data_IF_466469537546
#
_entry.id   IF_466469537546
#
_cell.length_a   1.000
_cell.length_b   1.000
_cell.length_c   1.000
_cell.angle_alpha   90.00
_cell.angle_beta   90.00
_cell.angle_gamma   90.00
#
_symmetry.space_group_name_H-M   'P 1'
#
loop_
_entity.id
_entity.type
_entity.pdbx_description
1 polymer ?
#
# COMPACT_ATOMS: atom_id res chain seq x y z
N UNK A 1 10.13 1.11 -11.71
CA UNK A 1 9.56 0.58 -10.70
C UNK A 1 8.33 0.90 -10.80
N UNK A 2 7.15 -0.10 -10.58
CA UNK A 2 5.72 0.31 -10.70
C UNK A 2 4.73 -0.47 -9.18
N UNK A 3 4.23 0.29 -8.47
CA UNK A 3 3.56 -0.26 -7.03
C UNK A 3 2.66 0.27 -7.47
N UNK A 4 1.42 -1.20 -6.64
CA UNK A 4 0.24 -1.39 -6.38
C UNK A 4 0.01 -0.19 -5.08
N UNK A 5 -0.55 0.91 -5.04
CA UNK A 5 -0.85 0.99 -3.28
C UNK A 5 -2.56 1.11 -3.10
N UNK A 6 -2.87 0.37 -2.08
CA UNK A 6 -4.19 0.46 -1.33
C UNK A 6 -4.07 1.21 -0.73
N UNK A 7 -5.13 2.17 -0.01
CA UNK A 7 -5.31 3.11 0.70
C UNK A 7 -7.04 3.93 0.65
N UNK A 8 -6.92 4.40 1.34
CA UNK A 8 -7.96 5.63 1.65
C UNK A 8 -7.34 7.00 1.16
N UNK A 9 -8.41 7.90 0.82
CA UNK A 9 -8.10 9.08 1.22
C UNK A 9 -8.31 10.09 2.65
N UNK A 10 -9.49 8.68 3.39
CA UNK A 10 -9.52 9.36 5.18
C UNK A 10 -8.55 8.94 5.82
N UNK A 11 -7.49 8.54 5.56
CA UNK A 11 -6.53 7.83 6.13
C UNK A 11 -5.36 8.39 5.99
N UNK A 12 -4.92 9.74 7.22
CA UNK A 12 -3.71 10.76 6.39
C UNK A 12 -2.65 10.07 6.07
N UNK A 13 -2.08 8.78 6.58
CA UNK A 13 -0.96 8.28 6.58
C UNK A 13 -0.83 7.68 5.28
N UNK A 14 -2.29 7.13 4.60
CA UNK A 14 -2.00 6.99 3.04
C UNK A 14 -1.70 8.37 2.10
N UNK A 15 -2.45 9.68 2.65
CA UNK A 15 -2.49 11.14 1.63
C UNK A 15 -0.79 11.41 1.91
N UNK A 16 -0.13 11.24 2.81
CA UNK A 16 1.31 11.44 2.97
C UNK A 16 1.85 10.35 2.26
N UNK A 17 1.94 9.12 2.45
CA UNK A 17 2.36 8.10 1.45
C UNK A 17 2.22 8.27 -0.24
N UNK A 18 1.07 8.65 -0.89
CA UNK A 18 0.74 9.08 -1.94
C UNK A 18 1.67 10.36 -2.07
N UNK A 19 1.81 11.68 -1.39
CA UNK A 19 2.58 12.45 -1.75
C UNK A 19 4.23 12.96 -1.99
N UNK A 20 4.78 11.34 -1.15
CA UNK A 20 5.75 10.83 -1.20
C UNK A 20 5.84 10.05 -2.67
N UNK A 21 5.47 9.32 -3.22
CA UNK A 21 5.35 8.75 -4.52
C UNK A 21 5.35 9.63 -5.15
N UNK A 22 5.31 10.41 -5.65
CA UNK A 22 4.18 11.98 -6.22
C UNK A 22 6.05 12.39 -6.31
N UNK A 23 6.24 12.86 -5.08
CA UNK A 23 7.10 14.02 -5.23
C UNK A 23 8.69 12.85 -5.58
N UNK A 24 8.77 11.67 -5.08
CA UNK A 24 9.81 11.09 -5.45
C UNK A 24 9.67 10.45 -7.50
N UNK A 25 8.62 10.64 -7.86
CA UNK A 25 9.02 10.57 -9.35
C UNK A 25 8.62 8.68 -9.35
N UNK A 26 7.71 8.01 -8.83
CA UNK A 26 7.23 6.24 -8.14
C UNK A 26 6.48 6.58 -9.18
N UNK A 27 6.37 5.09 -10.40
CA UNK A 27 5.01 4.95 -10.50
C UNK A 27 4.30 4.21 -9.60
N UNK A 28 3.08 4.39 -9.33
CA UNK A 28 2.10 3.88 -8.73
C UNK A 28 0.68 3.69 -9.47
N UNK A 29 -0.05 2.55 -9.61
CA UNK A 29 -1.45 2.57 -9.39
C UNK A 29 -2.21 2.92 -7.75
N UNK A 30 -3.03 3.75 -7.92
CA UNK A 30 -3.59 3.96 -6.42
C UNK A 30 -4.92 2.93 -6.59
N UNK A 31 -4.87 2.04 -5.66
CA UNK A 31 -6.40 1.14 -5.20
C UNK A 31 -6.59 1.64 -4.23
N UNK A 32 -8.17 3.38 -4.69
CA UNK A 32 -8.38 4.03 -3.19
C UNK A 32 -9.51 2.94 -3.32
N UNK A 33 -9.83 2.51 -1.95
CA UNK A 33 -11.08 1.63 -1.97
C UNK A 33 -11.85 2.12 -0.78
N UNK A 34 -12.42 3.53 -0.69
CA UNK A 34 -13.37 3.97 -0.02
C UNK A 34 -14.58 4.22 -1.18
N UNK A 35 -14.22 4.28 -2.34
CA UNK A 35 -15.33 4.85 -3.23
C UNK A 35 -15.45 3.46 -3.90
N UNK A 36 -14.97 2.42 -4.20
CA UNK A 36 -14.93 1.14 -5.08
C UNK A 36 -14.93 -0.10 -4.39
N UNK A 37 -15.67 -0.79 -3.91
CA UNK A 37 -16.06 -2.21 -3.59
C UNK A 37 -14.98 -3.24 -3.59
N UNK A 38 -14.54 -2.86 -5.24
CA UNK A 38 -14.18 -4.43 -5.88
C UNK A 38 -12.19 -3.76 -5.18
N UNK A 39 -12.12 -2.68 -5.21
CA UNK A 39 -10.60 -2.28 -4.38
C UNK A 39 -10.66 -2.86 -3.37
N UNK A 40 -11.80 -2.75 -2.43
CA UNK A 40 -12.04 -2.82 -1.11
C UNK A 40 -12.08 -4.72 -1.17
N UNK A 41 -12.37 -5.57 -1.66
CA UNK A 41 -12.47 -6.98 -1.80
C UNK A 41 -11.31 -7.32 -1.50
N UNK A 42 -10.70 -6.88 -3.15
CA UNK A 42 -8.62 -7.21 -3.29
C UNK A 42 -8.14 -6.64 -2.36
N UNK A 43 -8.11 -5.80 -1.03
CA UNK A 43 -7.74 -5.23 -0.52
C UNK A 43 -7.62 -6.54 1.02
N UNK A 44 -8.86 -6.80 1.20
CA UNK A 44 -9.33 -7.63 1.99
C UNK A 44 -8.78 -9.13 1.97
N UNK A 45 -8.71 -9.31 0.55
CA UNK A 45 -8.06 -10.83 0.42
C UNK A 45 -6.66 -10.83 0.64
N UNK A 46 -5.83 -9.35 0.36
CA UNK A 46 -4.76 -9.36 0.91
C UNK A 46 -4.61 -9.72 2.27
N UNK A 47 -5.78 -9.00 3.23
CA UNK A 47 -5.24 -8.70 4.77
C UNK A 47 -5.65 -9.90 5.51
N UNK A 48 -6.20 -10.52 4.79
CA UNK A 48 -7.01 -12.15 5.27
C UNK A 48 -6.15 -12.73 5.26
N UNK A 49 -5.03 -13.27 3.99
CA UNK A 49 -4.25 -14.16 3.68
C UNK A 49 -2.78 -13.97 4.12
N UNK A 50 -2.63 -12.64 3.89
CA UNK A 50 -0.90 -12.66 4.10
C UNK A 50 -0.34 -12.37 5.28
N UNK A 51 0.67 -13.06 6.25
CA UNK A 51 1.03 -12.40 7.11
C UNK A 51 1.84 -11.55 7.91
N UNK A 52 1.81 -10.91 6.51
CA UNK A 52 2.53 -9.13 6.92
C UNK A 52 1.25 -8.62 8.01
N UNK A 53 -0.20 -9.13 7.45
CA UNK A 53 -1.25 -8.57 8.51
C UNK A 53 -1.31 -9.03 9.74
N UNK A 54 -0.60 -9.71 10.21
CA UNK A 54 -0.96 -10.64 11.67
C UNK A 54 -1.15 -9.51 12.70
N UNK A 55 0.30 -8.76 12.68
CA UNK A 55 -0.17 -7.56 13.75
C UNK A 55 -1.19 -6.84 14.07
N UNK A 56 -1.15 -6.27 12.41
CA UNK A 56 -2.19 -5.59 12.23
C UNK A 56 -3.97 -5.82 12.58
N UNK A 57 -3.90 -7.39 12.12
CA UNK A 57 -5.44 -8.24 12.62
C UNK A 57 -5.54 -7.48 14.05
N UNK A 58 -4.60 -8.35 14.87
CA UNK A 58 -4.17 -8.12 16.26
C UNK A 58 -4.45 -7.13 16.66
N UNK A 59 -4.07 -6.02 16.44
CA UNK A 59 -4.63 -4.76 16.81
C UNK A 59 -5.76 -3.99 16.12
N UNK A 60 -6.64 -4.54 15.48
CA UNK A 60 -7.58 -3.85 14.65
C UNK A 60 -7.03 -2.91 14.31
N UNK A 61 -6.01 -2.77 13.79
CA UNK A 61 -5.88 -1.87 12.49
C UNK A 61 -6.15 -1.90 11.05
N UNK A 62 -6.34 -0.95 10.12
CA UNK A 62 -7.17 -1.12 8.93
C UNK A 62 -5.62 -1.69 8.30
N UNK A 63 -4.57 -1.32 8.03
CA UNK A 63 -3.40 -2.13 7.55
C UNK A 63 -3.00 -1.51 6.27
N UNK A 64 -3.14 -0.07 6.39
CA UNK A 64 -2.86 1.03 5.17
C UNK A 64 -2.17 2.09 5.84
N UNK A 65 -0.93 2.73 4.77
CA UNK A 65 -1.15 2.45 3.03
C UNK A 65 -0.55 1.37 2.90
N UNK A 66 -1.04 0.26 1.95
CA UNK A 66 -0.58 -0.81 1.52
C UNK A 66 0.15 -1.14 0.25
N UNK A 67 1.52 -1.90 -0.13
CA UNK A 67 1.90 -1.28 -0.69
C UNK A 67 2.41 -3.44 -2.09
N UNK A 68 1.99 -3.47 -2.91
CA UNK A 68 2.36 -3.94 -3.83
C UNK A 68 3.18 -4.50 -4.97
N UNK A 69 4.10 -5.16 -5.15
CA UNK A 69 5.41 -4.73 -5.72
C UNK A 69 5.00 -5.69 -6.79
N UNK A 70 5.62 -5.62 -7.93
CA UNK A 70 5.63 -6.64 -9.41
C UNK A 70 5.82 -7.88 -9.04
N UNK A 71 6.71 -8.23 -8.57
CA UNK A 71 6.62 -9.90 -7.61
C UNK A 71 5.75 -10.32 -6.86
N UNK A 72 4.88 -9.28 -6.32
CA UNK A 72 3.40 -9.47 -5.90
C UNK A 72 3.46 -9.98 -4.63
N UNK A 73 4.86 -9.14 -3.72
CA UNK A 73 5.37 -8.99 -2.34
C UNK A 73 4.73 -7.84 -1.88
N UNK A 74 4.52 -7.92 -0.71
CA UNK A 74 3.55 -6.63 0.07
C UNK A 74 4.67 -6.22 1.23
N UNK A 75 4.40 -4.91 0.96
CA UNK A 75 5.01 -3.74 2.26
C UNK A 75 4.05 -2.88 2.89
N UNK A 76 3.87 -2.44 4.32
CA UNK A 76 3.18 -1.58 5.02
C UNK A 76 4.01 -0.49 5.05
N UNK A 77 5.17 -0.04 4.56
CA UNK A 77 6.20 0.53 5.06
C UNK A 77 6.35 1.61 3.67
N UNK A 78 6.19 2.92 3.50
CA UNK A 78 6.67 3.83 2.58
C UNK A 78 8.15 3.71 2.55
N UNK A 79 8.41 3.61 3.28
CA UNK A 79 10.15 3.80 3.03
C UNK A 79 10.68 2.19 2.53
N UNK A 80 10.36 1.34 2.93
CA UNK A 80 10.69 0.46 1.99
C UNK A 80 10.55 0.22 0.23
N UNK A 81 9.68 1.40 0.31
CA UNK A 81 9.08 1.60 -1.15
C UNK A 81 10.01 2.37 -1.75
N UNK A 82 10.40 3.50 -1.20
CA UNK A 82 10.93 4.60 -1.48
C UNK A 82 12.48 3.75 -1.70
N UNK A 83 13.29 2.53 -0.90
CA UNK A 83 14.55 2.28 -0.73
C UNK A 83 14.90 1.54 -2.11
N UNK A 84 13.33 0.67 -2.20
CA UNK A 84 13.67 0.17 -3.82
C UNK A 84 13.74 0.69 -4.60
N UNK A 85 13.09 1.73 -4.22
CA UNK A 85 12.98 2.50 -6.39
C UNK A 85 14.40 3.17 -6.22
N UNK A 86 14.92 3.45 -5.07
CA UNK A 86 16.39 4.09 -5.13
C UNK A 86 17.51 2.90 -5.78
N UNK A 87 17.21 1.52 -5.02
CA UNK A 87 17.96 0.54 -5.77
C UNK A 87 17.59 0.27 -7.05
N UNK A 88 16.68 0.43 -7.82
CA UNK A 88 16.38 0.17 -9.04
C UNK A 88 17.05 1.33 -9.91
N UNK A 89 17.11 2.46 -9.25
CA UNK A 89 17.38 3.53 -10.44
C UNK A 89 19.20 3.40 -10.83
#
# INVERSE_FOLDING_TARGET
>A
MKVVMYGTKACPDCVEAEEILKEKGIQYLYMEFSDNIVYLKRFLTLRDTNPIFDEVKENHWVGVPCFQFQDGSLSLDIDEVVKRAEEEA
#
